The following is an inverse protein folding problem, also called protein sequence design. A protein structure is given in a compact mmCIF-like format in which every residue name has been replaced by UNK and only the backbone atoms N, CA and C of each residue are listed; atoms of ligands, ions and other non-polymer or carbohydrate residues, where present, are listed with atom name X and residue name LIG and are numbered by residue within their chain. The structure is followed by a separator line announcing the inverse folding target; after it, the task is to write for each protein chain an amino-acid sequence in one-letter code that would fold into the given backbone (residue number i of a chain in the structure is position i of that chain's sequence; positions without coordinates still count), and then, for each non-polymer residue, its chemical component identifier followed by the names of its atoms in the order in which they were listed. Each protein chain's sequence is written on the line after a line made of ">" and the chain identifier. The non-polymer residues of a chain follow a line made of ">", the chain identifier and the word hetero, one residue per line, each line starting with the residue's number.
data_IF_255771307481
#
_entry.id   IF_255771307481
#
_cell.length_a   1.000
_cell.length_b   1.000
_cell.length_c   1.000
_cell.angle_alpha   90.00
_cell.angle_beta   90.00
_cell.angle_gamma   90.00
#
_symmetry.space_group_name_H-M   'P 1'
#
loop_
_entity.id
_entity.type
_entity.pdbx_description
1 polymer ?
#
# COMPACT_ATOMS: atom_id res chain seq x y z
N UNK A 1 -7.45 4.53 23.72
CA UNK A 1 -5.98 4.30 22.27
C UNK A 1 -4.91 4.72 22.45
N UNK A 2 -4.49 5.35 23.44
CA UNK A 2 -2.92 5.74 24.10
C UNK A 2 -1.86 4.03 24.04
N UNK A 3 -2.76 2.99 24.49
CA UNK A 3 -2.09 2.36 24.73
C UNK A 3 -2.46 1.14 23.75
N UNK A 4 -3.29 1.31 22.88
CA UNK A 4 -2.81 0.39 21.31
C UNK A 4 -2.10 0.91 20.73
N UNK A 5 -1.75 2.13 20.50
CA UNK A 5 -0.44 3.01 19.68
C UNK A 5 0.79 2.85 20.36
N UNK A 6 1.10 2.75 21.63
CA UNK A 6 1.93 1.89 22.35
C UNK A 6 2.13 0.47 22.51
N UNK A 7 0.68 -0.38 22.19
CA UNK A 7 0.73 -1.77 22.28
C UNK A 7 1.55 -1.73 20.42
N UNK A 8 1.19 -1.23 19.41
CA UNK A 8 1.57 -1.28 18.33
C UNK A 8 3.25 -0.77 18.22
N UNK A 9 3.42 0.22 18.57
CA UNK A 9 5.00 0.26 18.64
C UNK A 9 6.27 -0.74 19.59
N UNK A 10 5.41 -1.08 20.59
CA UNK A 10 6.13 -2.00 21.56
C UNK A 10 6.57 -3.00 20.39
N UNK A 11 5.68 -3.91 19.68
CA UNK A 11 5.44 -4.84 19.09
C UNK A 11 6.51 -4.59 17.56
N UNK A 12 6.59 -3.26 17.49
CA UNK A 12 7.11 -3.10 16.31
C UNK A 12 7.06 -3.58 14.88
N UNK A 13 5.60 -3.29 15.01
CA UNK A 13 4.91 -2.74 13.33
C UNK A 13 5.68 -1.78 12.55
N UNK A 14 5.50 -2.27 11.72
CA UNK A 14 6.42 -1.13 10.35
C UNK A 14 5.92 -1.58 8.93
N UNK A 15 5.82 -0.61 8.67
CA UNK A 15 5.04 -0.32 6.86
C UNK A 15 6.72 -0.15 5.96
N UNK A 16 6.38 -1.49 5.33
CA UNK A 16 7.81 -1.62 4.29
C UNK A 16 8.29 -0.80 3.67
N UNK A 17 9.32 -0.18 3.60
CA UNK A 17 10.01 0.80 3.21
C UNK A 17 9.62 2.07 3.03
N UNK A 18 8.52 2.32 4.30
CA UNK A 18 8.20 3.92 5.06
C UNK A 18 8.97 3.73 5.54
N UNK A 19 9.36 2.91 7.08
CA UNK A 19 10.24 3.77 8.17
C UNK A 19 11.77 4.09 7.75
N UNK A 20 12.07 3.52 6.24
CA UNK A 20 13.47 3.77 5.32
C UNK A 20 12.80 5.08 4.88
N UNK A 21 12.04 5.46 4.28
CA UNK A 21 11.54 6.78 3.58
C UNK A 21 10.86 8.17 4.35
N UNK A 22 11.43 8.06 5.57
CA UNK A 22 10.38 8.81 6.64
C UNK A 22 9.35 9.22 6.41
N UNK A 23 8.17 8.03 5.74
CA UNK A 23 6.93 8.14 5.76
C UNK A 23 6.18 7.55 6.95
N UNK A 24 6.98 6.49 7.43
CA UNK A 24 6.60 6.00 8.54
C UNK A 24 7.38 6.72 10.10
N UNK A 25 7.28 7.95 10.90
CA UNK A 25 7.92 7.73 12.51
C UNK A 25 7.27 7.57 13.50
N UNK A 26 7.62 7.56 14.87
CA UNK A 26 6.84 7.42 16.14
C UNK A 26 5.50 7.93 15.62
N UNK A 27 6.00 9.62 16.02
CA UNK A 27 4.55 10.95 15.42
C UNK A 27 3.56 10.15 14.35
N UNK A 28 3.73 9.56 13.21
CA UNK A 28 2.80 9.00 12.49
C UNK A 28 1.86 8.08 12.91
N UNK A 29 2.97 7.22 13.72
CA UNK A 29 2.06 5.95 14.45
C UNK A 29 1.23 6.53 15.19
N UNK A 30 1.53 7.40 16.14
CA UNK A 30 0.70 7.88 17.16
C UNK A 30 -0.51 8.82 16.73
N UNK A 31 -0.20 9.52 15.34
CA UNK A 31 -1.43 10.41 14.51
C UNK A 31 -2.40 8.95 15.03
N UNK A 32 -2.30 7.84 13.75
CA UNK A 32 -3.70 6.88 13.22
C UNK A 32 -4.07 6.61 14.76
N UNK A 33 -3.69 6.81 16.02
CA UNK A 33 -4.33 6.28 17.07
C UNK A 33 -4.83 7.54 17.88
N UNK A 34 -4.97 8.85 17.59
CA UNK A 34 -5.23 10.11 18.03
C UNK A 34 -6.68 10.07 18.65
N UNK A 35 -6.56 10.25 20.30
CA UNK A 35 -7.94 10.43 20.41
C UNK A 35 -9.03 11.14 19.30
N UNK A 36 -8.90 12.27 18.75
CA UNK A 36 -9.67 13.33 18.12
C UNK A 36 -9.83 12.66 17.01
N UNK A 37 -9.57 11.33 16.66
CA UNK A 37 -10.16 10.70 15.31
C UNK A 37 -11.23 9.73 15.36
N UNK A 38 -11.07 9.15 16.72
CA UNK A 38 -11.98 8.35 17.59
C UNK A 38 -13.38 9.30 17.99
N UNK A 39 -14.58 9.55 17.62
CA UNK A 39 -15.21 10.33 17.96
C UNK A 39 -16.77 9.59 18.31
N UNK A 40 -17.73 8.92 19.12
CA UNK A 40 -18.38 8.26 19.20
C UNK A 40 -17.64 6.89 18.71
N UNK A 41 -18.65 5.98 17.28
CA UNK A 41 -18.66 4.40 16.70
C UNK A 41 -17.71 5.17 15.75
N UNK A 42 -17.50 6.12 15.23
CA UNK A 42 -16.64 6.57 14.00
C UNK A 42 -15.35 7.00 14.15
N UNK A 43 -14.67 6.32 13.56
CA UNK A 43 -13.23 6.75 12.64
C UNK A 43 -13.11 8.04 11.81
N UNK A 44 -12.50 9.04 12.29
CA UNK A 44 -12.55 10.28 11.10
C UNK A 44 -11.29 10.51 10.59
N UNK A 45 -10.42 9.46 10.65
CA UNK A 45 -8.96 9.66 10.00
C UNK A 45 -9.26 9.71 8.53
N UNK A 46 -8.28 10.10 7.61
CA UNK A 46 -8.45 9.98 6.32
C UNK A 46 -8.48 8.89 5.83
N UNK A 47 -9.03 8.52 4.32
CA UNK A 47 -8.91 7.54 3.66
C UNK A 47 -7.04 6.35 3.45
N UNK A 48 -6.43 7.37 3.86
CA UNK A 48 -4.83 6.87 3.70
C UNK A 48 -4.57 6.21 4.80
N UNK A 49 -5.15 6.77 6.03
CA UNK A 49 -5.23 6.26 7.47
C UNK A 49 -6.35 5.14 7.83
N UNK A 50 -7.33 5.49 7.34
CA UNK A 50 -8.05 3.67 7.48
C UNK A 50 -7.47 2.97 6.57
N UNK A 51 -7.21 3.18 5.37
CA UNK A 51 -6.33 1.86 5.14
C UNK A 51 -4.97 1.19 5.44
N UNK A 52 -4.62 2.32 6.09
CA UNK A 52 -3.22 2.00 6.67
C UNK A 52 -3.50 0.89 7.91
N UNK A 53 -4.37 1.34 8.56
CA UNK A 53 -5.01 0.74 10.03
C UNK A 53 -5.88 -0.46 9.23
N UNK A 54 -6.85 -0.55 8.62
CA UNK A 54 -7.46 -1.95 8.29
C UNK A 54 -6.48 -3.27 8.00
N UNK A 55 -5.38 -3.44 7.51
CA UNK A 55 -4.70 -5.07 8.29
C UNK A 55 -4.08 -5.21 9.11
N UNK A 56 -3.69 -4.00 10.73
CA UNK A 56 -3.49 -4.21 11.75
C UNK A 56 -4.74 -4.78 12.33
N UNK A 57 -6.23 -3.97 11.76
CA UNK A 57 -7.32 -4.21 12.67
C UNK A 57 -7.84 -5.66 11.95
N UNK A 58 -7.38 -5.82 10.93
CA UNK A 58 -8.21 -7.69 10.29
C UNK A 58 -7.75 -8.36 11.05
N UNK A 59 -6.08 -8.21 11.82
CA UNK A 59 -4.82 -9.51 12.40
C UNK A 59 -6.21 -9.20 13.92
N UNK A 60 -6.71 -7.89 14.29
CA UNK A 60 -6.87 -7.92 15.94
C UNK A 60 -8.38 -9.00 15.45
N UNK A 61 -9.16 -8.29 14.44
CA UNK A 61 -10.14 -9.35 14.78
C UNK A 61 -10.01 -10.75 14.44
N UNK A 62 -9.27 -11.22 13.37
CA UNK A 62 -9.12 -12.78 13.25
C UNK A 62 -8.25 -13.16 14.73
N UNK A 63 -7.39 -12.68 15.30
CA UNK A 63 -6.96 -12.98 15.94
C UNK A 63 -7.03 -12.82 17.69
N UNK A 64 -7.67 -11.94 18.09
CA UNK A 64 -8.76 -11.37 19.64
C UNK A 64 -9.90 -11.90 19.08
N UNK A 65 -9.84 -10.60 18.70
CA UNK A 65 -11.82 -10.80 18.76
C UNK A 65 -12.86 -11.86 18.35
N UNK A 66 -12.08 -12.56 17.53
CA UNK A 66 -12.76 -13.80 17.02
C UNK A 66 -12.75 -14.92 17.89
N UNK A 67 -11.88 -14.79 18.90
CA UNK A 67 -12.35 -15.77 20.40
C UNK A 67 -13.10 -14.96 21.32
N UNK A 68 -13.83 -14.42 21.29
CA UNK A 68 -14.77 -13.40 22.32
C UNK A 68 -16.04 -14.18 21.70
N UNK A 69 -16.40 -15.23 22.23
CA UNK A 69 -18.04 -15.38 21.41
C UNK A 69 -19.13 -14.86 20.87
N UNK A 70 -19.13 -13.92 21.87
CA UNK A 70 -20.65 -12.65 21.48
C UNK A 70 -20.42 -12.02 20.00
N UNK A 71 -18.57 -12.16 19.93
CA UNK A 71 -18.49 -10.60 18.90
C UNK A 71 -18.22 -11.56 17.48
N UNK A 72 -18.58 -12.94 17.33
CA UNK A 72 -18.56 -13.83 16.40
C UNK A 72 -18.67 -13.35 14.87
N UNK A 73 -20.29 -13.07 15.23
CA UNK A 73 -21.01 -12.74 13.72
C UNK A 73 -20.04 -11.19 13.43
N UNK A 74 -20.33 -10.34 14.25
CA UNK A 74 -19.53 -9.26 13.87
C UNK A 74 -18.42 -8.91 13.65
N UNK A 75 -17.62 -9.98 14.29
CA UNK A 75 -16.40 -10.22 13.58
C UNK A 75 -16.19 -10.62 12.11
N UNK A 76 -16.98 -11.79 11.92
CA UNK A 76 -16.81 -12.26 10.46
C UNK A 76 -17.27 -11.14 9.73
N UNK A 77 -18.47 -10.75 9.94
CA UNK A 77 -18.81 -9.70 8.46
C UNK A 77 -18.09 -8.15 8.79
N UNK A 78 -17.08 -7.83 9.87
CA UNK A 78 -15.41 -6.88 9.79
C UNK A 78 -14.44 -7.63 8.89
N UNK A 79 -14.00 -9.00 9.18
CA UNK A 79 -13.27 -9.50 8.20
C UNK A 79 -13.69 -10.21 6.92
N UNK A 80 -14.84 -9.88 6.32
CA UNK A 80 -15.72 -10.21 4.98
C UNK A 80 -15.41 -9.07 4.03
N UNK A 81 -15.86 -7.57 5.08
CA UNK A 81 -15.48 -6.20 4.93
C UNK A 81 -14.13 -5.93 4.23
N UNK A 82 -12.68 -6.50 5.19
CA UNK A 82 -11.26 -6.59 4.99
C UNK A 82 -11.29 -6.71 3.61
N UNK A 83 -11.95 -8.32 3.06
CA UNK A 83 -11.77 -8.66 1.84
C UNK A 83 -12.05 -8.30 0.91
N UNK A 84 -13.18 -7.58 1.06
CA UNK A 84 -13.86 -6.70 0.07
C UNK A 84 -12.79 -5.39 -0.62
N UNK A 85 -11.99 -5.05 0.55
CA UNK A 85 -11.02 -3.72 0.00
C UNK A 85 -9.88 -4.20 -0.22
N UNK A 86 -9.60 -5.50 0.36
CA UNK A 86 -7.94 -6.19 -0.73
C UNK A 86 -8.95 -6.57 -1.95
N UNK A 87 -9.59 -7.25 -2.49
CA UNK A 87 -9.71 -7.45 -3.58
C UNK A 87 -10.33 -6.17 -4.62
N UNK A 88 -10.19 -4.86 -4.18
CA UNK A 88 -10.89 -3.79 -4.77
C UNK A 88 -9.63 -3.58 -5.13
N UNK A 89 -8.30 -3.50 -4.19
CA UNK A 89 -7.13 -3.08 -4.09
C UNK A 89 -6.64 -4.08 -5.51
N UNK A 90 -6.47 -5.01 -5.76
CA UNK A 90 -6.06 -6.17 -6.19
C UNK A 90 -6.32 -6.43 -7.65
N UNK A 91 -8.25 -5.80 -8.09
CA UNK A 91 -8.67 -5.75 -9.04
C UNK A 91 -8.52 -4.69 -10.33
N UNK A 92 -7.70 -4.11 -9.75
CA UNK A 92 -6.69 -3.10 -10.34
C UNK A 92 -5.78 -3.65 -11.74
N UNK A 93 -5.34 -4.62 -11.40
CA UNK A 93 -3.85 -5.58 -12.09
C UNK A 93 -4.28 -6.79 -12.25
N UNK A 94 -5.72 -7.64 -11.51
CA UNK A 94 -5.93 -9.27 -11.70
C UNK A 94 -7.06 -9.46 -12.66
N UNK A 95 -7.56 -8.19 -12.50
CA UNK A 95 -9.26 -7.61 -13.65
C UNK A 95 -10.11 -8.98 -13.22
N UNK A 96 -9.76 -9.59 -11.71
CA UNK A 96 -10.65 -10.78 -11.41
C UNK A 96 -12.42 -9.96 -11.01
N UNK A 97 -12.84 -9.92 -11.43
CA UNK A 97 -14.03 -8.78 -10.92
C UNK A 97 -15.33 -9.83 -10.38
N UNK A 98 -15.43 -10.85 -11.02
CA UNK A 98 -16.31 -12.12 -10.34
C UNK A 98 -15.89 -12.31 -8.87
N UNK A 99 -14.42 -12.23 -8.73
CA UNK A 99 -13.58 -12.42 -7.31
C UNK A 99 -14.11 -11.33 -6.05
N UNK A 100 -14.33 -10.10 -6.98
CA UNK A 100 -14.71 -8.97 -5.95
C UNK A 100 -16.00 -9.29 -5.77
N UNK A 101 -17.40 -9.05 -7.04
CA UNK A 101 -18.29 -9.77 -6.87
C UNK A 101 -18.81 -10.91 -5.28
N UNK A 102 -18.57 -11.82 -5.79
CA UNK A 102 -18.54 -12.76 -4.79
C UNK A 102 -17.76 -12.29 -3.41
N UNK A 103 -17.05 -11.97 -3.12
CA UNK A 103 -16.60 -10.99 -1.97
C UNK A 103 -17.76 -9.91 -1.04
N UNK A 104 -18.09 -8.94 -2.35
CA UNK A 104 -19.57 -7.76 -2.00
C UNK A 104 -20.39 -8.58 -1.34
N UNK A 105 -20.91 -9.33 -2.14
CA UNK A 105 -22.32 -10.17 -1.96
C UNK A 105 -22.18 -10.97 -0.42
N UNK A 106 -20.90 -11.74 -0.15
CA UNK A 106 -20.66 -12.59 1.20
C UNK A 106 -20.88 -11.53 2.29
N UNK A 107 -19.93 -10.27 2.10
CA UNK A 107 -19.74 -9.25 3.22
C UNK A 107 -21.69 -8.70 3.22
N UNK A 108 -22.11 -8.38 2.14
CA UNK A 108 -23.19 -7.88 2.13
C UNK A 108 -24.61 -8.79 2.87
N UNK A 109 -24.22 -10.14 2.94
CA UNK A 109 -25.20 -10.95 3.68
C UNK A 109 -24.89 -11.34 4.82
N UNK A 110 -23.52 -10.93 5.64
CA UNK A 110 -23.36 -10.83 6.68
C UNK A 110 -23.53 -9.47 7.72
N UNK A 111 -23.13 -8.72 6.61
CA UNK A 111 -23.82 -7.70 7.27
C UNK A 111 -25.01 -7.35 7.97
N UNK A 112 -26.05 -8.00 6.54
CA UNK A 112 -27.46 -8.13 7.14
C UNK A 112 -28.01 -8.91 8.24
N UNK A 113 -27.47 -9.59 8.11
CA UNK A 113 -27.59 -10.95 9.36
C UNK A 113 -27.16 -10.48 10.52
N UNK A 114 -26.13 -9.33 10.67
CA UNK A 114 -25.50 -9.05 12.07
C UNK A 114 -26.42 -7.52 12.51
N UNK A 115 -26.46 -6.77 11.49
CA UNK A 115 -27.43 -5.43 12.18
C UNK A 115 -28.67 -5.42 11.56
N UNK A 116 -28.93 -5.80 10.72
CA UNK A 116 -30.44 -6.01 9.60
C UNK A 116 -29.84 -4.96 8.47
N UNK A 117 -31.68 -4.56 7.95
CA UNK A 117 -31.57 -4.32 6.41
C UNK A 117 -31.69 -2.82 6.63
N UNK A 118 -32.10 -2.52 8.09
CA UNK A 118 -32.21 -0.75 8.16
C UNK A 118 -31.12 0.14 8.11
N UNK A 119 -30.04 -0.86 8.77
CA UNK A 119 -28.24 0.04 9.05
C UNK A 119 -27.99 -0.22 7.68
N UNK A 120 -28.08 -0.66 6.02
CA UNK A 120 -28.04 -0.59 4.82
C UNK A 120 -28.01 0.79 4.08
N UNK A 121 -26.61 1.56 4.46
CA UNK A 121 -26.64 2.76 3.86
C UNK A 121 -26.19 2.84 2.39
N UNK A 122 -26.43 3.49 1.22
CA UNK A 122 -26.30 3.45 0.53
C UNK A 122 -25.21 2.98 -0.40
N UNK A 123 -24.11 3.37 0.29
CA UNK A 123 -23.09 2.92 -0.30
C UNK A 123 -22.94 1.69 -0.08
N UNK A 124 -23.85 0.61 0.47
CA UNK A 124 -23.53 -0.78 0.57
C UNK A 124 -24.28 -1.56 -0.48
N UNK A 125 -25.12 -0.79 -1.11
CA UNK A 125 -25.64 -1.42 -1.96
C UNK A 125 -24.73 -1.21 -3.64
N UNK A 126 -24.16 0.44 -3.40
CA UNK A 126 -23.90 1.25 -4.72
C UNK A 126 -22.53 0.42 -5.35
N UNK A 127 -22.05 -0.40 -3.79
CA UNK A 127 -20.60 -1.25 -4.26
C UNK A 127 -20.87 -2.32 -4.86
N UNK A 128 -21.92 -3.14 -4.98
CA UNK A 128 -22.14 -4.12 -5.78
C UNK A 128 -22.29 -4.08 -7.01
N UNK A 129 -22.30 -3.11 -7.65
CA UNK A 129 -22.49 -2.23 -9.03
C UNK A 129 -21.14 -2.47 -9.67
N UNK A 130 -20.04 -2.52 -8.42
CA UNK A 130 -18.17 -2.08 -8.72
C UNK A 130 -17.86 -3.00 -10.11
N UNK A 131 -18.04 -4.68 -9.52
CA UNK A 131 -17.30 -5.46 -10.77
C UNK A 131 -18.04 -4.88 -12.19
N UNK A 132 -19.20 -4.74 -12.24
CA UNK A 132 -20.09 -4.79 -13.86
C UNK A 132 -19.45 -3.36 -14.13
N UNK A 133 -18.97 -2.08 -13.42
CA UNK A 133 -18.96 -0.96 -14.15
C UNK A 133 -17.15 -1.15 -14.41
N UNK A 134 -16.27 -1.88 -13.86
CA UNK A 134 -15.38 -2.19 -14.12
C UNK A 134 -14.75 -2.59 -15.42
N UNK A 135 -15.78 -3.42 -15.39
CA UNK A 135 -15.86 -4.29 -16.36
C UNK A 135 -15.94 -3.53 -18.08
N UNK A 136 -17.30 -2.88 -17.68
CA UNK A 136 -17.46 -2.00 -18.90
C UNK A 136 -16.72 -0.99 -19.37
N UNK A 137 -16.28 -0.27 -18.06
CA UNK A 137 -15.41 0.72 -18.43
C UNK A 137 -13.64 0.33 -18.70
N UNK A 138 -13.41 -0.76 -18.56
CA UNK A 138 -12.15 -1.52 -18.65
C UNK A 138 -11.34 -1.18 -17.86
N UNK A 139 -11.23 -0.44 -16.90
CA UNK A 139 -10.34 0.30 -16.21
C UNK A 139 -11.39 0.52 -14.58
N UNK A 140 -10.74 0.82 -13.69
CA UNK A 140 -11.07 1.37 -12.11
C UNK A 140 -10.70 2.67 -11.85
N UNK A 141 -11.79 3.43 -12.41
CA UNK A 141 -11.72 4.47 -11.86
C UNK A 141 -11.41 4.58 -10.44
N UNK A 142 -10.43 5.63 -9.67
CA UNK A 142 -10.22 6.22 -8.69
C UNK A 142 -9.99 7.82 -8.18
N UNK A 143 -10.64 8.26 -7.12
CA UNK A 143 -10.18 9.61 -6.72
C UNK A 143 -9.36 9.94 -6.04
N UNK A 144 -8.38 8.95 -5.98
CA UNK A 144 -7.11 9.50 -5.21
C UNK A 144 -6.13 10.33 -5.99
N UNK A 145 -6.18 10.91 -7.18
CA UNK A 145 -5.33 11.97 -7.77
C UNK A 145 -6.24 13.06 -7.16
N UNK A 146 -7.76 12.87 -7.17
CA UNK A 146 -8.79 14.79 -7.28
C UNK A 146 -8.76 14.67 -5.96
N UNK A 147 -8.56 13.60 -5.30
CA UNK A 147 -8.24 14.09 -3.78
C UNK A 147 -7.23 14.78 -3.02
N UNK A 148 -5.93 14.08 -3.61
CA UNK A 148 -4.86 14.43 -3.70
C UNK A 148 -4.69 15.90 -4.19
N UNK A 149 -5.01 15.86 -5.33
CA UNK A 149 -4.77 17.44 -5.56
C UNK A 149 -5.41 18.33 -4.73
N UNK A 150 -6.79 17.80 -4.22
CA UNK A 150 -7.56 18.62 -3.30
C UNK A 150 -6.89 19.19 -2.34
N UNK A 151 -6.31 18.20 -1.23
CA UNK A 151 -5.32 18.39 -0.32
C UNK A 151 -4.28 19.43 -0.61
N UNK A 152 -3.58 19.03 -1.90
CA UNK A 152 -2.27 19.91 -1.96
C UNK A 152 -2.79 21.96 -2.05
N UNK A 153 -3.83 21.29 -2.78
CA UNK A 153 -5.18 23.02 -3.07
C UNK A 153 -5.49 22.87 -1.82
N UNK A 154 -5.97 22.72 -0.55
CA UNK A 154 -5.75 23.18 0.61
C UNK A 154 -4.77 23.54 1.28
N UNK A 155 -4.45 23.08 1.51
CA UNK A 155 -2.46 23.17 2.07
C UNK A 155 -2.20 24.34 1.60
N UNK A 156 -1.60 24.66 0.24
CA UNK A 156 -0.50 25.24 -0.08
C UNK A 156 -1.46 26.25 -0.75
N UNK A 157 -2.44 26.26 -1.50
CA UNK A 157 -3.48 27.43 -1.94
C UNK A 157 -4.36 27.80 -1.33
N UNK A 158 -5.39 27.16 -0.61
CA UNK A 158 -6.74 27.96 0.12
C UNK A 158 -5.59 28.22 1.26
N UNK A 159 -5.12 27.91 1.37
CA UNK A 159 -3.92 28.88 2.93
C UNK A 159 -3.39 29.77 2.75
N UNK A 160 -2.61 29.84 1.26
CA UNK A 160 -2.17 31.10 0.97
C UNK A 160 -3.12 31.91 0.30
N UNK A 161 -4.09 31.75 -0.64
CA UNK A 161 -5.22 32.06 -0.76
C UNK A 161 -5.47 33.02 0.33
N UNK A 162 -5.99 32.16 1.73
CA UNK A 162 -6.67 32.51 2.77
C UNK A 162 -5.93 33.95 3.16
N UNK A 163 -4.46 33.64 3.21
CA UNK A 163 -3.92 34.70 4.05
C UNK A 163 -3.52 35.86 3.21
N UNK A 164 -3.62 35.92 1.85
CA UNK A 164 -2.99 36.60 0.29
C UNK A 164 -4.22 37.10 0.18
N UNK A 165 -5.75 37.13 -0.33
CA UNK A 165 -7.00 37.35 -1.24
C UNK A 165 -7.85 37.64 0.25
N UNK A 166 -7.52 37.30 1.70
CA UNK A 166 -8.25 37.83 2.79
C UNK A 166 -7.88 39.65 2.89
N UNK A 167 -6.82 40.17 1.72
CA UNK A 167 -6.37 41.09 2.01
C UNK A 167 -6.07 41.29 0.57
N UNK A 168 -6.44 40.92 -0.13
CA UNK A 168 -6.48 41.80 -1.72
C UNK A 168 -7.57 41.55 -2.66
N UNK A 169 -8.30 42.73 -3.29
CA UNK A 169 -9.15 42.94 -3.60
C UNK A 169 -10.12 42.08 -4.63
N UNK A 170 -8.77 41.45 -5.75
CA UNK A 170 -9.03 41.71 -7.00
C UNK A 170 -8.73 39.83 -7.39
N UNK A 171 -8.82 39.04 -6.56
CA UNK A 171 -8.22 37.83 -7.57
C UNK A 171 -7.16 37.26 -7.88
N UNK A 172 -6.46 38.12 -8.16
CA UNK A 172 -5.36 38.14 -9.00
C UNK A 172 -4.09 37.02 -8.43
N UNK A 173 -4.23 36.92 -7.58
CA UNK A 173 -3.54 35.45 -6.96
C UNK A 173 -3.44 34.10 -7.83
N UNK A 174 -4.94 34.16 -7.95
CA UNK A 174 -5.22 32.97 -8.79
C UNK A 174 -4.91 32.58 -9.96
N UNK A 175 -4.83 34.15 -10.88
CA UNK A 175 -4.35 33.75 -12.38
C UNK A 175 -3.11 33.41 -12.33
N UNK A 176 -2.26 34.14 -11.19
CA UNK A 176 -0.88 34.42 -11.12
C UNK A 176 0.01 32.93 -10.78
N UNK A 177 -0.53 32.21 -9.71
CA UNK A 177 -0.13 30.41 -9.21
C UNK A 177 -0.71 29.17 -10.59
N UNK A 178 -2.12 29.18 -10.61
CA UNK A 178 -2.12 28.44 -11.57
C UNK A 178 -1.45 27.50 -12.85
N UNK A 179 -1.24 28.75 -13.35
CA UNK A 179 0.14 28.28 -14.65
C UNK A 179 1.39 27.72 -13.93
N UNK A 180 1.46 28.30 -13.01
CA UNK A 180 3.09 27.74 -12.01
C UNK A 180 2.90 26.52 -11.81
N UNK A 181 1.59 26.25 -11.36
CA UNK A 181 1.11 24.99 -10.38
C UNK A 181 1.61 23.36 -11.78
N UNK A 182 0.87 24.21 -12.92
CA UNK A 182 0.58 23.47 -14.25
C UNK A 182 2.18 22.87 -14.83
N UNK A 183 3.19 24.49 -14.85
CA UNK A 183 4.46 24.27 -14.85
C UNK A 183 4.73 22.94 -14.29
N UNK A 184 5.14 23.70 -12.63
CA UNK A 184 5.90 22.40 -11.90
C UNK A 184 5.27 21.08 -12.12
N UNK A 185 4.21 20.87 -12.51
CA UNK A 185 3.48 19.68 -12.15
C UNK A 185 4.42 18.88 -14.09
N UNK A 186 4.34 19.65 -14.76
CA UNK A 186 4.82 19.07 -16.02
C UNK A 186 6.18 18.92 -16.05
N UNK A 187 7.18 19.55 -15.17
CA UNK A 187 8.38 19.56 -15.05
C UNK A 187 8.51 18.47 -14.20
N UNK A 188 7.96 17.70 -13.31
CA UNK A 188 7.94 17.16 -12.49
C UNK A 188 7.87 15.52 -13.04
N UNK A 189 6.64 16.26 -13.90
CA UNK A 189 6.48 14.40 -15.04
C UNK A 189 7.57 14.35 -16.15
N UNK A 190 8.43 15.43 -16.12
CA UNK A 190 9.37 15.89 -17.15
C UNK A 190 11.16 15.05 -16.30
N UNK A 191 10.81 15.42 -15.00
CA UNK A 191 12.19 14.71 -14.26
C UNK A 191 11.72 13.43 -13.96
N UNK A 192 10.43 13.11 -13.95
CA UNK A 192 10.40 11.83 -13.19
C UNK A 192 8.87 10.89 -14.13
N UNK A 193 9.50 10.66 -15.31
CA UNK A 193 8.21 10.08 -16.45
C UNK A 193 7.89 9.07 -15.71
N UNK A 194 6.44 8.75 -16.09
CA UNK A 194 5.99 7.31 -16.02
C UNK A 194 6.85 6.19 -16.43
N UNK A 195 6.74 5.03 -15.58
CA UNK A 195 7.94 4.07 -16.52
C UNK A 195 6.84 2.87 -17.19
N UNK A 196 6.20 2.80 -18.53
CA UNK A 196 5.48 2.37 -19.03
C UNK A 196 5.88 0.94 -19.47
N UNK A 197 4.96 0.12 -19.37
CA UNK A 197 5.03 -1.40 -20.26
C UNK A 197 6.38 -2.24 -19.73
N UNK A 198 6.78 -2.25 -18.25
CA UNK A 198 7.32 -2.83 -17.70
C UNK A 198 8.54 -2.34 -18.18
N UNK A 199 8.80 -0.91 -17.56
CA UNK A 199 10.16 -0.78 -17.79
C UNK A 199 10.73 -0.19 -16.52
N UNK A 200 11.63 -0.14 -16.21
CA UNK A 200 12.27 0.09 -15.03
C UNK A 200 13.46 0.67 -15.30
N UNK A 201 14.25 1.42 -14.12
CA UNK A 201 15.24 1.81 -13.69
C UNK A 201 16.09 1.64 -12.49
N UNK A 202 17.59 1.67 -12.49
CA UNK A 202 18.05 1.44 -11.20
C UNK A 202 17.96 3.22 -10.83
N UNK A 203 17.98 3.52 -9.69
CA UNK A 203 18.10 4.54 -8.99
C UNK A 203 19.21 4.79 -8.48
N UNK A 204 20.10 5.71 -8.96
CA UNK A 204 21.75 5.89 -8.13
C UNK A 204 22.42 4.16 -8.45
N UNK A 205 22.69 4.34 -9.36
CA UNK A 205 23.58 2.61 -9.72
C UNK A 205 25.12 3.04 -9.28
N UNK A 206 25.55 1.83 -9.00
CA UNK A 206 27.11 1.91 -8.56
C UNK A 206 27.91 1.92 -10.18
N UNK A 207 29.27 2.31 -10.03
CA UNK A 207 30.46 2.65 -11.18
C UNK A 207 30.24 1.27 -11.72
N UNK A 208 30.58 1.24 -13.45
CA UNK A 208 30.79 0.08 -13.35
C UNK A 208 32.25 -0.67 -12.87
N UNK A 209 33.30 0.41 -12.85
CA UNK A 209 34.36 -0.12 -12.47
C UNK A 209 34.32 -1.11 -10.71
N UNK A 210 33.56 -0.04 -9.58
CA UNK A 210 33.22 -0.81 -8.69
C UNK A 210 32.79 -1.69 -8.64
N UNK A 211 31.58 -2.12 -9.60
CA UNK A 211 30.87 -3.63 -9.93
C UNK A 211 31.69 -4.45 -10.47
N UNK A 212 32.57 -4.15 -11.53
CA UNK A 212 33.69 -4.90 -11.72
C UNK A 212 34.76 -5.41 -11.03
N UNK A 213 34.87 -4.63 -10.28
CA UNK A 213 36.19 -4.81 -9.01
C UNK A 213 35.82 -6.23 -8.14
N UNK A 214 33.96 -5.69 -7.86
CA UNK A 214 33.30 -6.31 -6.64
C UNK A 214 32.76 -7.61 -7.31
N UNK A 215 32.75 -8.12 -8.60
CA UNK A 215 31.90 -9.43 -8.88
C UNK A 215 32.92 -9.94 -9.80
N UNK A 216 33.53 -9.34 -10.56
CA UNK A 216 34.54 -9.57 -12.14
C UNK A 216 33.34 -9.64 -13.10
N UNK A 217 31.93 -8.90 -13.16
CA UNK A 217 31.48 -9.27 -14.38
C UNK A 217 30.62 -8.04 -14.81
N UNK A 218 31.25 -8.17 -16.40
CA UNK A 218 31.73 -7.06 -17.13
C UNK A 218 30.04 -6.73 -17.74
N UNK A 219 29.86 -5.47 -17.81
CA UNK A 219 28.35 -5.63 -18.79
C UNK A 219 26.99 -5.38 -18.18
N UNK A 220 27.39 -4.83 -16.80
CA UNK A 220 26.33 -5.06 -16.02
C UNK A 220 25.81 -3.83 -14.83
N UNK A 221 24.68 -3.35 -14.66
CA UNK A 221 24.59 -2.21 -13.70
C UNK A 221 24.17 -2.85 -11.98
N UNK A 222 24.68 -2.27 -11.57
CA UNK A 222 24.27 -2.64 -9.59
C UNK A 222 23.56 -1.60 -9.44
N UNK A 223 22.47 -1.59 -8.44
CA UNK A 223 21.99 -0.37 -7.84
C UNK A 223 21.12 -1.08 -6.32
N UNK A 224 21.28 -0.05 -5.59
CA UNK A 224 20.17 -0.81 -4.14
C UNK A 224 19.23 -0.01 -4.56
N UNK A 225 18.68 0.85 -5.04
CA UNK A 225 17.12 1.30 -5.35
C UNK A 225 16.70 0.89 -7.29
N UNK A 226 15.57 1.03 -6.97
CA UNK A 226 14.72 0.25 -8.47
C UNK A 226 13.42 0.72 -8.28
N UNK A 227 13.34 1.59 -9.30
CA UNK A 227 11.66 1.72 -10.06
C UNK A 227 11.02 1.31 -10.84
N UNK A 228 10.17 0.20 -10.72
CA UNK A 228 9.35 -0.65 -11.32
C UNK A 228 7.77 -0.09 -11.63
N UNK A 229 7.65 0.29 -13.20
CA UNK A 229 6.17 0.81 -13.06
C UNK A 229 5.94 2.05 -11.72
N UNK A 230 4.65 1.88 -10.71
CA UNK A 230 4.78 2.88 -9.75
C UNK A 230 5.28 2.42 -8.58
N UNK A 231 6.50 1.26 -8.66
CA UNK A 231 6.85 0.89 -7.68
C UNK A 231 8.43 1.30 -7.36
N UNK A 232 8.74 1.82 -6.04
CA UNK A 232 9.94 2.12 -5.55
C UNK A 232 10.27 0.75 -5.08
N UNK A 233 11.03 -0.02 -5.08
CA UNK A 233 11.94 -0.97 -4.39
C UNK A 233 13.59 -0.45 -3.92
N UNK A 234 13.54 -0.98 -2.47
CA UNK A 234 14.76 -0.56 -2.01
C UNK A 234 15.62 -2.12 -1.40
N UNK A 235 17.08 -1.97 -1.15
CA UNK A 235 17.73 -2.84 -0.43
C UNK A 235 17.13 -3.40 0.69
N UNK A 236 16.76 -4.24 1.39
CA UNK A 236 15.95 -4.53 2.73
C UNK A 236 14.31 -4.57 2.43
N UNK A 237 13.89 -4.05 1.27
CA UNK A 237 12.54 -4.41 1.29
C UNK A 237 12.25 -5.92 1.25
N UNK A 238 11.27 -6.46 1.89
CA UNK A 238 10.34 -7.37 1.42
C UNK A 238 9.20 -7.71 0.03
N UNK A 239 9.46 -8.17 -0.94
CA UNK A 239 8.41 -8.31 -1.61
C UNK A 239 8.03 -10.13 -1.40
N UNK A 240 6.90 -9.30 -1.89
CA UNK A 240 5.57 -10.93 -2.32
C UNK A 240 5.52 -10.79 -3.36
N UNK A 241 5.42 -12.56 -3.92
CA UNK A 241 4.65 -12.80 -4.81
C UNK A 241 4.58 -13.94 -5.16
N UNK A 242 3.60 -14.31 -6.14
CA UNK A 242 2.65 -15.34 -6.34
C UNK A 242 0.94 -15.64 -5.75
N UNK A 243 0.20 -16.45 -6.63
CA UNK A 243 -1.19 -16.21 -6.27
C UNK A 243 -1.80 -16.87 -5.34
N UNK A 244 -1.32 -18.20 -5.05
CA UNK A 244 -1.93 -19.31 -4.69
C UNK A 244 -1.02 -19.40 -3.15
N UNK A 245 0.35 -19.12 -3.25
CA UNK A 245 1.44 -19.83 -2.04
C UNK A 245 2.11 -18.53 -2.53
N UNK A 246 1.86 -17.67 -1.51
CA UNK A 246 2.99 -16.18 -1.55
C UNK A 246 4.32 -16.53 -1.42
N UNK A 247 5.08 -16.38 -2.30
CA UNK A 247 6.51 -16.64 -2.48
C UNK A 247 7.54 -15.15 -1.46
N UNK A 248 7.92 -15.21 -0.78
CA UNK A 248 8.77 -14.19 -0.42
C UNK A 248 10.41 -14.37 0.15
N UNK A 249 10.50 -13.08 -0.72
CA UNK A 249 12.46 -12.06 -0.50
C UNK A 249 12.64 -11.36 -0.09
N UNK A 250 13.68 -11.18 0.72
CA UNK A 250 13.99 -9.84 0.96
C UNK A 250 14.98 -9.48 -0.13
N UNK A 251 14.87 -8.02 -0.57
CA UNK A 251 15.46 -7.24 -1.94
C UNK A 251 17.38 -6.73 -1.11
N UNK A 252 18.00 -7.80 -1.80
CA UNK A 252 19.69 -7.38 -1.76
C UNK A 252 20.20 -6.49 -2.23
N UNK A 253 19.47 -6.58 -4.02
CA UNK A 253 20.14 -5.44 -4.34
C UNK A 253 19.47 -5.82 -5.92
N UNK A 254 19.55 -4.91 -7.18
CA UNK A 254 19.05 -5.08 -8.38
C UNK A 254 20.04 -4.85 -9.23
N UNK A 255 19.88 -5.59 -9.98
CA UNK A 255 20.88 -5.95 -11.14
C UNK A 255 19.98 -5.83 -12.71
N UNK A 256 20.60 -5.07 -13.67
CA UNK A 256 20.62 -5.09 -14.73
C UNK A 256 21.42 -5.94 -15.75
N UNK A 257 21.24 -6.51 -16.60
CA UNK A 257 22.09 -6.97 -18.20
C UNK A 257 21.16 -7.36 -18.87
N UNK A 258 21.76 -6.86 -19.62
CA UNK A 258 20.98 -7.34 -21.64
C UNK A 258 19.45 -6.58 -21.69
N UNK A 259 19.16 -5.28 -20.74
CA UNK A 259 18.29 -4.34 -20.61
C UNK A 259 17.47 -5.13 -19.64
N UNK A 260 17.43 -6.77 -19.25
CA UNK A 260 16.61 -7.23 -18.40
C UNK A 260 16.79 -6.86 -16.76
N UNK A 261 15.86 -6.67 -15.72
CA UNK A 261 15.47 -6.75 -14.76
C UNK A 261 15.82 -7.75 -14.04
N UNK A 262 16.86 -7.66 -12.82
CA UNK A 262 17.18 -8.97 -12.13
C UNK A 262 17.42 -8.29 -10.79
N UNK A 263 16.44 -9.45 -9.52
CA UNK A 263 16.42 -8.80 -8.18
C UNK A 263 17.56 -10.07 -7.10
N UNK A 264 18.34 -10.00 -6.73
CA UNK A 264 18.55 -11.20 -5.90
C UNK A 264 17.76 -10.42 -4.47
N UNK A 265 17.32 -11.72 -4.32
CA UNK A 265 16.45 -11.74 -2.85
C UNK A 265 17.77 -12.96 -1.93
N UNK A 266 16.91 -12.31 -0.87
CA UNK A 266 17.10 -13.47 0.48
C UNK A 266 15.84 -14.72 0.28
N UNK A 267 16.52 -15.68 -0.25
CA UNK A 267 14.51 -16.27 -0.06
C UNK A 267 14.14 -16.14 1.42
N UNK A 268 12.58 -16.61 1.92
CA UNK A 268 12.28 -16.62 3.04
C UNK A 268 11.26 -18.12 2.48
N UNK A 269 11.21 -18.53 3.52
CA UNK A 269 10.35 -19.77 3.52
C UNK A 269 9.36 -19.56 4.81
N UNK A 270 8.14 -20.14 3.88
CA UNK A 270 7.04 -19.39 4.18
C UNK A 270 6.38 -20.49 5.13
N UNK A 271 6.21 -20.44 6.55
CA UNK A 271 5.88 -21.02 7.76
C UNK A 271 4.66 -21.10 7.98
N UNK A 272 3.82 -20.11 7.88
CA UNK A 272 2.48 -20.48 8.09
C UNK A 272 1.29 -19.03 6.80
N UNK A 273 0.53 -19.51 6.39
CA UNK A 273 -0.27 -18.73 4.79
C UNK A 273 -1.73 -18.77 5.75
N UNK A 274 -1.57 -17.50 6.33
CA UNK A 274 -3.16 -17.46 6.75
C UNK A 274 -3.28 -16.11 5.85
N UNK A 275 -4.75 -16.00 5.84
CA UNK A 275 -5.37 -14.91 5.07
C UNK A 275 -5.09 -13.47 5.67
N UNK A 276 -5.04 -13.65 6.80
CA UNK A 276 -4.71 -12.31 7.96
C UNK A 276 -2.99 -11.99 7.54
N UNK A 277 -2.24 -13.26 8.02
CA UNK A 277 -0.89 -13.09 8.36
C UNK A 277 -0.27 -13.95 7.19
N UNK A 278 1.46 -13.54 7.07
CA UNK A 278 1.92 -14.87 6.52
C UNK A 278 3.47 -14.70 7.95
N UNK A 279 3.57 -15.75 7.93
CA UNK A 279 5.04 -16.03 8.80
C UNK A 279 6.10 -16.89 7.83
N UNK A 280 7.33 -16.27 7.67
CA UNK A 280 8.45 -16.19 6.99
C UNK A 280 9.62 -16.57 7.86
N UNK A 281 10.31 -17.70 7.59
CA UNK A 281 11.84 -17.86 8.46
C UNK A 281 12.73 -17.02 7.11
N UNK A 282 13.60 -16.62 7.77
CA UNK A 282 14.99 -16.25 7.19
C UNK A 282 15.50 -17.62 6.67
N UNK A 283 16.26 -17.52 5.52
CA UNK A 283 17.09 -18.44 4.94
C UNK A 283 18.12 -17.96 4.61
N UNK A 284 19.35 -18.34 4.46
CA UNK A 284 20.59 -17.81 4.11
C UNK A 284 20.87 -18.20 2.56
N UNK A 285 19.82 -18.27 2.02
CA UNK A 285 19.92 -18.96 0.23
C UNK A 285 19.69 -17.61 -0.53
N UNK A 286 20.72 -17.20 -1.09
CA UNK A 286 20.10 -15.96 -1.99
C UNK A 286 19.99 -16.60 -3.67
N UNK A 287 18.90 -15.76 -4.02
CA UNK A 287 18.50 -16.44 -5.21
C UNK A 287 18.86 -15.14 -6.34
N UNK A 288 18.75 -15.51 -7.39
CA UNK A 288 18.62 -13.84 -8.41
C UNK A 288 17.87 -14.33 -9.03
N UNK A 289 16.55 -13.24 -9.80
CA UNK A 289 15.47 -14.17 -10.26
C UNK A 289 14.74 -11.93 -10.82
N UNK A 290 14.48 -13.50 -12.25
CA UNK A 290 14.28 -12.24 -13.28
C UNK A 290 12.58 -11.47 -12.82
N UNK A 291 13.04 -9.94 -12.63
CA UNK A 291 12.08 -9.22 -12.14
C UNK A 291 10.26 -9.56 -12.96
N UNK A 292 10.24 -10.00 -13.94
CA UNK A 292 9.32 -10.03 -14.75
C UNK A 292 8.73 -11.52 -14.85
N UNK A 293 9.51 -12.52 -14.39
CA UNK A 293 8.79 -13.55 -13.59
C UNK A 293 8.03 -13.65 -11.86
N UNK A 294 8.31 -12.43 -11.95
CA UNK A 294 7.61 -12.30 -10.60
C UNK A 294 6.26 -12.28 -10.71
N UNK A 295 4.89 -13.20 -10.28
CA UNK A 295 3.87 -13.47 -10.44
C UNK A 295 3.39 -12.05 -9.26
N UNK A 296 2.65 -10.95 -9.94
CA UNK A 296 2.16 -9.85 -8.97
C UNK A 296 2.60 -9.92 -7.45
N UNK A 297 3.98 -9.05 -7.97
CA UNK A 297 4.88 -8.71 -6.98
C UNK A 297 4.48 -7.47 -6.49
N UNK A 298 4.29 -7.60 -5.24
CA UNK A 298 4.01 -6.40 -4.06
C UNK A 298 4.48 -6.15 -2.54
N UNK A 299 4.92 -5.16 -2.12
CA UNK A 299 4.95 -4.88 -0.36
C UNK A 299 4.16 -5.56 0.09
N UNK A 300 4.49 -6.18 1.44
CA UNK A 300 3.32 -6.26 2.32
C UNK A 300 2.68 -4.70 2.74
N UNK A 301 1.87 -5.29 3.70
CA UNK A 301 1.16 -3.50 4.16
C UNK A 301 1.68 -3.16 5.66
N UNK A 302 2.09 -4.64 6.58
CA UNK A 302 2.69 -4.51 7.61
C UNK A 302 3.73 -5.44 7.60
N UNK A 303 4.50 -5.09 8.68
CA UNK A 303 6.01 -6.35 8.28
C UNK A 303 6.38 -6.14 10.57
N UNK A 304 6.65 -7.10 10.80
CA UNK A 304 6.67 -7.51 12.57
C UNK A 304 8.09 -8.47 12.61
N UNK A 305 9.19 -8.22 13.25
CA UNK A 305 10.40 -9.40 13.58
C UNK A 305 10.27 -9.70 14.66
N UNK A 306 10.06 -10.78 14.85
CA UNK A 306 9.88 -11.85 15.87
C UNK A 306 10.63 -13.19 15.93
N UNK A 307 11.91 -12.60 16.83
CA UNK A 307 13.41 -13.03 16.68
C UNK A 307 13.57 -13.98 15.21
N UNK A 308 13.44 -15.23 14.81
CA UNK A 308 14.08 -15.29 13.60
C UNK A 308 12.38 -15.75 12.61
N UNK A 309 11.31 -15.12 13.17
CA UNK A 309 10.58 -15.17 12.38
C UNK A 309 10.13 -13.54 11.78
N UNK A 310 9.39 -13.54 10.37
CA UNK A 310 9.31 -11.84 9.86
C UNK A 310 7.50 -12.51 9.62
N UNK A 311 6.61 -11.46 10.28
CA UNK A 311 5.21 -11.66 10.03
C UNK A 311 5.22 -10.95 9.28
N UNK A 312 4.44 -10.89 7.98
CA UNK A 312 3.86 -9.52 7.38
C UNK A 312 2.82 -9.87 6.97
N UNK A 313 1.53 -8.64 7.02
CA UNK A 313 0.07 -8.75 6.85
C UNK A 313 0.27 -8.31 5.23
N UNK A 314 -0.46 -9.17 4.40
CA UNK A 314 0.17 -9.21 3.02
C UNK A 314 -0.83 -7.98 2.21
#
# INVERSE_FOLDING_TARGET
>A
MPEVSSAVESAGWKRPGMHQRAGQNKSWTRRLFNPSYFEGDVYRGSAGQILALLPLLRWYGSKVWSRVQPLAQIVQSFLLLCLCAEKVRQVVHTRAFDALDQAQRAHHRAFVECYGSQELRPKHHHRLHLPQQYLRFGCTPTCWPAEAKHQDFKKFYAEACSSQLAKSREGGFCIAVLPRLLLRSIELLAENPPLLHGAFELLEPFSQDEVFAATGVAECSLASKCRVALLELWHGDILLWGAEQPQGGLCRFFLQRDGVLHVAFEMLDLQTCLPEEYVFRRTKTTRMLRFSNLVHPRLPQWLCQEHDRLVCLP
#
